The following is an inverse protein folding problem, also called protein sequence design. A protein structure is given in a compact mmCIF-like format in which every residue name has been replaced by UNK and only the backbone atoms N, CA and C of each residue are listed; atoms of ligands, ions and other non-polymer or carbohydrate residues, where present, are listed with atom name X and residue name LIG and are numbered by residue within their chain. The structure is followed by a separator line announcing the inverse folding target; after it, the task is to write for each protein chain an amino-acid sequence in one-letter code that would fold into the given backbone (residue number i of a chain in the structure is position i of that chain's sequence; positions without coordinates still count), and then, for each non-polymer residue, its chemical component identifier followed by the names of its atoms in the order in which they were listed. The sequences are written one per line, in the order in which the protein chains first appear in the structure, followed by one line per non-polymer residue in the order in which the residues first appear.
data_IF_325429892124
#
_entry.id   IF_325429892124
#
_cell.length_a   1.000
_cell.length_b   1.000
_cell.length_c   1.000
_cell.angle_alpha   90.00
_cell.angle_beta   90.00
_cell.angle_gamma   90.00
#
_symmetry.space_group_name_H-M   'P 1'
#
loop_
_entity.id
_entity.type
_entity.pdbx_description
1 polymer ?
#
# COMPACT_ATOMS: atom_id res chain seq x y z
N UNK A 1 5.06 -9.69 -18.53
CA UNK A 1 4.48 -8.02 -18.15
C UNK A 1 4.96 -6.86 -18.04
N UNK A 2 4.25 -5.99 -18.65
CA UNK A 2 5.02 -4.64 -18.43
C UNK A 2 4.48 -4.06 -17.01
N UNK A 3 5.38 -3.74 -16.49
CA UNK A 3 4.95 -2.54 -14.92
C UNK A 3 4.86 -1.01 -15.79
N UNK A 4 3.52 -1.02 -15.55
CA UNK A 4 3.68 0.68 -15.83
C UNK A 4 2.96 1.53 -14.77
N UNK A 5 3.16 0.83 -13.51
CA UNK A 5 3.23 2.00 -11.99
C UNK A 5 4.26 3.03 -11.74
N UNK A 6 4.90 4.01 -12.02
CA UNK A 6 5.82 4.47 -11.35
C UNK A 6 5.73 5.20 -9.96
N UNK A 7 5.27 4.93 -9.14
CA UNK A 7 4.77 5.13 -8.18
C UNK A 7 3.74 4.40 -7.27
N UNK A 8 3.86 4.01 -6.33
CA UNK A 8 2.97 3.06 -4.93
C UNK A 8 2.89 3.52 -3.90
N UNK A 9 1.74 3.57 -3.47
CA UNK A 9 1.17 3.63 -2.11
C UNK A 9 0.85 2.18 -1.24
N UNK A 10 1.39 2.12 -0.17
CA UNK A 10 0.84 0.85 0.61
C UNK A 10 0.29 1.31 1.83
N UNK A 11 -1.51 1.13 2.28
CA UNK A 11 -2.07 1.43 2.85
C UNK A 11 -1.89 0.62 3.60
N UNK A 12 -0.99 0.54 4.87
CA UNK A 12 -1.09 -0.34 6.46
C UNK A 12 0.56 -0.95 6.05
N UNK A 13 0.71 -0.68 7.50
CA UNK A 13 1.84 -1.53 7.58
C UNK A 13 2.21 -3.01 8.32
N UNK A 14 1.02 -3.13 8.33
CA UNK A 14 0.63 -4.72 8.54
C UNK A 14 2.06 -6.00 7.36
N UNK A 15 2.27 -7.35 7.97
CA UNK A 15 2.81 -7.78 7.48
C UNK A 15 2.73 -8.42 6.08
N UNK A 16 1.89 -8.09 5.25
CA UNK A 16 1.17 -8.37 4.44
C UNK A 16 1.76 -7.01 3.67
N UNK A 17 1.60 -5.71 4.12
CA UNK A 17 1.73 -4.83 3.20
C UNK A 17 3.66 -4.54 3.04
N UNK A 18 4.08 -4.59 4.32
CA UNK A 18 5.54 -5.00 4.61
C UNK A 18 6.01 -5.45 3.74
N UNK A 19 5.29 -6.79 3.83
CA UNK A 19 6.53 -7.84 2.31
C UNK A 19 6.14 -7.28 1.14
N UNK A 20 5.03 -7.50 0.37
CA UNK A 20 4.80 -7.11 -0.81
C UNK A 20 5.28 -5.88 -0.91
N UNK A 21 5.16 -4.51 -0.71
CA UNK A 21 5.83 -3.13 -0.38
C UNK A 21 7.42 -3.00 -0.58
N UNK A 22 7.71 -4.09 0.58
CA UNK A 22 9.32 -4.37 0.39
C UNK A 22 9.75 -4.89 -0.60
N UNK A 23 9.04 -6.15 -1.14
CA UNK A 23 9.65 -6.79 -2.49
C UNK A 23 9.79 -5.61 -3.48
N UNK A 24 8.76 -4.57 -4.11
CA UNK A 24 8.38 -3.74 -4.87
C UNK A 24 9.87 -2.70 -4.70
N UNK A 25 9.84 -2.07 -3.31
CA UNK A 25 10.90 -1.43 -3.12
C UNK A 25 12.62 -1.59 -2.76
N UNK A 26 12.58 -3.17 -2.96
CA UNK A 26 13.71 -3.87 -3.13
C UNK A 26 14.12 -4.03 -4.78
N UNK A 27 12.83 -3.99 -5.74
CA UNK A 27 13.33 -4.27 -7.01
C UNK A 27 13.17 -2.98 -8.07
N UNK A 28 13.71 -1.63 -7.18
CA UNK A 28 13.70 -0.28 -7.08
C UNK A 28 12.53 0.48 -7.54
N UNK A 29 11.61 -0.24 -6.87
CA UNK A 29 10.01 0.55 -7.95
C UNK A 29 9.71 1.83 -6.41
N UNK A 30 9.28 3.02 -6.78
CA UNK A 30 9.32 4.18 -5.83
C UNK A 30 7.83 3.66 -5.13
N UNK A 31 8.09 3.01 -3.71
CA UNK A 31 7.26 2.88 -3.16
C UNK A 31 7.20 3.56 -1.51
N UNK A 32 5.99 4.27 -1.49
CA UNK A 32 5.69 5.13 -0.12
C UNK A 32 4.79 4.31 0.80
N UNK A 33 5.08 4.06 2.09
CA UNK A 33 3.97 3.44 2.78
C UNK A 33 3.47 4.46 3.86
N UNK A 34 2.05 3.82 3.91
CA UNK A 34 0.90 4.94 4.88
C UNK A 34 1.29 3.96 6.20
N UNK A 35 1.72 4.81 7.02
CA UNK A 35 1.76 3.98 8.39
C UNK A 35 1.25 5.01 9.82
N UNK A 36 0.80 4.46 10.51
CA UNK A 36 1.24 5.24 11.98
C UNK A 36 1.37 5.21 13.06
N UNK A 37 1.23 4.30 13.67
CA UNK A 37 2.47 3.47 14.88
C UNK A 37 3.40 3.10 14.98
N UNK A 38 4.26 2.47 13.69
CA UNK A 38 5.49 2.22 13.36
C UNK A 38 6.02 3.19 12.45
N UNK A 39 5.74 4.61 12.48
CA UNK A 39 6.07 5.46 11.35
C UNK A 39 7.66 6.03 12.12
N UNK A 40 7.98 5.62 13.60
CA UNK A 40 9.25 6.59 13.69
C UNK A 40 10.38 5.29 13.42
N UNK A 41 9.60 4.23 14.01
CA UNK A 41 10.80 2.77 13.78
C UNK A 41 11.14 2.45 12.34
N UNK A 42 10.22 2.85 11.62
CA UNK A 42 10.67 2.87 10.15
C UNK A 42 11.30 3.24 9.62
N UNK A 43 11.68 4.84 9.71
CA UNK A 43 12.11 5.67 9.68
C UNK A 43 13.41 6.46 9.64
N UNK A 44 13.77 5.43 11.26
CA UNK A 44 15.03 5.50 11.87
C UNK A 44 15.47 4.53 11.73
N UNK A 45 15.35 3.28 11.52
CA UNK A 45 15.91 1.79 11.51
C UNK A 45 15.83 1.14 9.90
N UNK A 46 14.52 1.89 8.88
CA UNK A 46 14.19 0.91 7.56
C UNK A 46 13.62 -0.06 7.88
N UNK A 47 13.25 -0.72 6.77
CA UNK A 47 12.60 -2.21 6.79
C UNK A 47 13.61 -3.33 6.85
N UNK A 48 13.63 -4.39 7.87
CA UNK A 48 13.82 -5.76 7.67
C UNK A 48 12.68 -6.47 7.80
N UNK A 49 12.91 -7.28 6.12
CA UNK A 49 11.81 -8.71 6.19
C UNK A 49 12.42 -10.02 6.82
N UNK A 50 11.62 -10.96 7.32
CA UNK A 50 12.49 -12.23 7.19
C UNK A 50 11.51 -13.24 6.51
N UNK A 51 11.36 -13.87 5.48
CA UNK A 51 10.95 -14.62 4.41
C UNK A 51 11.66 -15.99 4.68
N UNK A 52 10.59 -17.03 4.06
CA UNK A 52 11.35 -18.65 3.78
C UNK A 52 11.95 -18.11 2.04
N UNK A 53 11.16 -17.37 1.72
CA UNK A 53 12.09 -16.96 0.29
C UNK A 53 12.94 -16.09 0.05
N UNK A 54 13.59 -15.72 1.17
CA UNK A 54 14.76 -15.40 1.12
C UNK A 54 14.49 -13.74 2.18
N UNK A 55 15.32 -13.40 2.98
CA UNK A 55 15.32 -12.19 3.70
C UNK A 55 15.95 -11.07 3.39
N UNK A 56 15.40 -10.06 3.54
CA UNK A 56 16.02 -8.99 3.04
C UNK A 56 15.72 -7.58 4.02
N UNK A 57 16.56 -6.54 3.48
CA UNK A 57 16.51 -5.42 4.45
C UNK A 57 16.89 -4.20 3.66
N UNK A 58 15.89 -3.33 3.46
CA UNK A 58 15.69 -2.17 3.23
C UNK A 58 16.27 -0.92 3.96
N UNK A 59 17.40 -0.10 4.15
CA UNK A 59 17.80 0.48 5.30
C UNK A 59 16.99 2.09 5.64
N UNK A 60 16.36 2.24 4.03
CA UNK A 60 15.69 3.64 4.20
C UNK A 60 14.69 2.75 2.93
N UNK A 61 13.60 3.25 3.72
CA UNK A 61 12.15 3.66 3.19
C UNK A 61 11.49 4.88 3.08
N UNK A 62 10.37 4.79 2.16
CA UNK A 62 9.62 6.29 2.21
C UNK A 62 8.48 5.51 3.26
N UNK A 63 8.29 6.77 3.96
CA UNK A 63 6.67 6.29 4.92
C UNK A 63 6.23 7.67 4.88
N UNK A 64 5.01 7.34 5.36
CA UNK A 64 3.96 9.08 5.65
C UNK A 64 3.48 8.22 6.65
N UNK A 65 3.02 9.75 7.74
CA UNK A 65 1.84 9.45 8.24
C UNK A 65 0.34 9.88 7.65
N UNK A 66 0.12 10.51 6.74
CA UNK A 66 -0.83 11.14 6.00
C UNK A 66 -0.78 10.96 4.90
N UNK A 67 -2.20 10.45 4.17
CA UNK A 67 -2.07 10.43 2.90
C UNK A 67 -1.86 11.67 1.77
N UNK A 68 -1.92 12.72 2.50
CA UNK A 68 -1.52 14.30 2.20
C UNK A 68 -0.13 14.33 1.09
N UNK A 69 1.20 13.55 2.64
CA UNK A 69 2.23 13.20 2.31
C UNK A 69 3.26 12.65 1.45
N UNK A 70 1.85 11.56 1.06
CA UNK A 70 2.39 10.83 -0.05
C UNK A 70 1.82 11.83 -1.81
N UNK A 71 0.93 11.94 -1.40
CA UNK A 71 0.17 12.63 -3.05
C UNK A 71 -0.18 11.26 -3.84
N UNK A 72 -0.63 12.15 -4.87
CA UNK A 72 -1.24 11.35 -5.90
C UNK A 72 -0.30 10.20 -6.43
N UNK A 73 -0.23 8.91 -6.31
CA UNK A 73 0.17 8.06 -6.97
C UNK A 73 -0.42 6.83 -8.00
N UNK A 74 0.30 6.05 -8.63
CA UNK A 74 -0.31 4.99 -10.00
C UNK A 74 -1.23 3.85 -9.31
N UNK A 75 -0.72 3.36 -8.19
CA UNK A 75 -0.95 2.38 -7.74
C UNK A 75 -1.03 2.58 -6.02
N UNK A 76 -2.39 2.36 -5.82
CA UNK A 76 -2.81 2.46 -4.25
C UNK A 76 -2.94 0.64 -3.72
N UNK A 77 -2.26 0.01 -2.96
CA UNK A 77 -2.12 -1.07 -2.48
C UNK A 77 -2.45 -1.44 -0.73
N UNK A 78 -3.62 -1.61 -0.99
CA UNK A 78 -4.84 -1.84 0.59
C UNK A 78 -4.39 -3.13 0.90
N UNK A 79 -3.60 -2.93 2.34
CA UNK A 79 -3.26 -4.02 3.12
C UNK A 79 -3.80 -3.98 4.37
N UNK A 80 -4.24 -2.92 5.30
CA UNK A 80 -4.70 -2.83 6.35
C UNK A 80 -6.46 -3.76 6.32
N UNK A 81 -6.76 -3.78 8.00
CA UNK A 81 -7.47 -4.95 8.51
C UNK A 81 -8.52 -4.18 7.61
N UNK A 82 -9.83 -5.13 7.27
CA UNK A 82 -11.30 -4.73 6.98
C UNK A 82 -11.70 -3.70 8.43
N UNK A 83 -11.29 -3.42 9.66
CA UNK A 83 -11.85 -2.83 10.51
C UNK A 83 -11.11 -1.62 10.55
N UNK A 84 -10.13 -1.13 9.41
CA UNK A 84 -9.73 0.28 9.42
C UNK A 84 -10.83 0.87 7.76
N UNK A 85 -11.19 -0.09 6.90
CA UNK A 85 -12.10 0.33 5.61
C UNK A 85 -13.15 1.70 5.81
N UNK A 86 -13.49 2.36 6.95
CA UNK A 86 -14.23 3.15 7.45
C UNK A 86 -13.27 4.49 7.42
N UNK A 87 -11.83 4.39 7.23
CA UNK A 87 -10.82 5.59 6.67
C UNK A 87 -10.76 5.66 5.32
N UNK A 88 -10.96 4.73 4.82
CA UNK A 88 -11.09 4.93 3.07
C UNK A 88 -11.34 6.37 2.31
N UNK A 89 -12.60 6.66 3.08
CA UNK A 89 -12.96 7.96 2.33
C UNK A 89 -11.74 9.10 2.41
N UNK A 90 -11.32 9.27 3.50
CA UNK A 90 -10.19 10.07 4.20
C UNK A 90 -8.99 9.63 3.50
N UNK A 91 -8.70 8.69 3.27
CA UNK A 91 -7.13 7.90 2.96
C UNK A 91 -7.04 7.87 1.76
N UNK A 92 -8.00 7.30 0.63
CA UNK A 92 -7.73 7.53 -0.68
C UNK A 92 -7.70 8.59 -1.37
N UNK A 93 -8.54 9.46 -1.21
CA UNK A 93 -8.50 10.80 -2.71
C UNK A 93 -7.29 11.38 -2.05
N UNK A 94 -6.36 11.61 -1.65
CA UNK A 94 -5.45 12.63 -1.88
C UNK A 94 -4.22 11.24 -2.73
N UNK A 95 -4.17 10.07 -2.40
CA UNK A 95 -3.53 9.26 -3.35
C UNK A 95 -4.11 8.99 -4.83
N UNK A 96 -4.94 9.66 -5.49
CA UNK A 96 -5.66 9.33 -6.26
C UNK A 96 -5.19 10.71 -7.69
N UNK A 97 -5.26 9.90 -8.60
CA UNK A 97 -5.08 10.94 -9.85
C UNK A 97 -5.93 10.38 -11.25
N UNK A 98 -5.97 10.26 -12.17
CA UNK A 98 -7.02 9.95 -13.25
C UNK A 98 -7.23 8.67 -13.31
N UNK A 99 -5.62 8.09 -13.30
CA UNK A 99 -5.20 7.03 -13.61
C UNK A 99 -4.96 5.73 -12.45
N UNK A 100 -5.22 6.21 -11.56
CA UNK A 100 -4.86 5.27 -10.26
C UNK A 100 -5.51 4.21 -10.44
N UNK A 101 -5.14 2.90 -10.42
CA UNK A 101 -5.63 1.36 -9.45
C UNK A 101 -5.52 1.55 -8.13
N UNK A 102 -5.96 0.76 -7.70
CA UNK A 102 -6.62 0.20 -6.42
C UNK A 102 -6.21 -1.12 -6.46
N UNK A 103 -5.41 -1.80 -5.74
CA UNK A 103 -5.01 -3.18 -5.29
C UNK A 103 -5.51 -3.48 -4.12
N UNK A 104 -6.44 -4.42 -3.48
CA UNK A 104 -6.84 -4.55 -2.05
C UNK A 104 -6.62 -5.83 -2.31
N UNK A 105 -5.59 -6.06 -1.12
CA UNK A 105 -5.05 -7.42 -0.48
C UNK A 105 -5.55 -7.95 1.09
N UNK A 106 -6.47 -7.32 1.00
CA UNK A 106 -7.39 -7.32 2.35
C UNK A 106 -8.34 -8.94 2.25
N UNK A 107 -8.38 -9.83 3.37
CA UNK A 107 -9.40 -10.40 3.16
C UNK A 107 -10.77 -10.42 3.82
N UNK A 108 -11.50 -11.11 3.10
CA UNK A 108 -13.33 -10.80 3.90
C UNK A 108 -13.72 -10.03 2.30
N UNK A 109 -15.38 -9.98 2.51
CA UNK A 109 -15.91 -10.13 1.33
C UNK A 109 -16.59 -8.73 1.58
N UNK A 110 -17.02 -7.84 0.46
CA UNK A 110 -17.09 -6.48 0.19
C UNK A 110 -16.19 -5.59 0.37
N UNK A 111 -15.34 -5.96 0.34
CA UNK A 111 -14.09 -4.63 0.31
C UNK A 111 -13.59 -4.24 -1.38
N UNK A 112 -13.98 -4.72 -2.33
CA UNK A 112 -13.88 -3.72 -3.50
C UNK A 112 -14.58 -3.16 -3.69
N UNK A 113 -16.10 -3.66 -3.24
CA UNK A 113 -17.46 -2.80 -3.55
C UNK A 113 -17.33 -1.62 -2.82
N UNK A 114 -16.35 -1.85 -1.36
CA UNK A 114 -16.07 -0.34 -0.73
C UNK A 114 -15.76 0.61 -1.06
N UNK A 115 -14.12 -0.28 -1.95
CA UNK A 115 -13.57 0.82 -2.24
C UNK A 115 -13.68 1.57 -3.86
N UNK A 116 -14.69 0.58 -4.58
CA UNK A 116 -15.51 0.85 -5.93
C UNK A 116 -15.92 1.96 -5.65
N UNK A 117 -17.12 2.35 -4.38
CA UNK A 117 -17.95 3.14 -4.05
C UNK A 117 -16.84 4.82 -3.96
N UNK A 118 -15.64 4.79 -3.65
CA UNK A 118 -14.92 5.71 -3.58
C UNK A 118 -14.39 6.09 -5.09
N UNK A 119 -13.45 4.95 -5.65
CA UNK A 119 -12.90 4.99 -7.16
C UNK A 119 -13.14 4.81 -7.76
N UNK A 120 -14.36 4.17 -8.10
CA UNK A 120 -14.68 3.53 -9.35
C UNK A 120 -14.30 1.92 -9.58
N UNK A 121 -15.47 1.25 -10.44
CA UNK A 121 -14.97 -0.19 -9.95
C UNK A 121 -14.27 -0.28 -11.10
N UNK A 122 -14.15 0.35 -12.11
CA UNK A 122 -12.87 -0.31 -13.36
C UNK A 122 -11.45 0.49 -12.64
N UNK A 123 -11.55 0.47 -11.37
CA UNK A 123 -9.78 1.04 -10.91
C UNK A 123 -9.83 0.10 -9.87
N UNK A 124 -10.68 -0.87 -9.54
CA UNK A 124 -10.28 -1.76 -8.75
C UNK A 124 -9.68 -2.98 -8.95
N UNK A 125 -8.84 -3.35 -8.03
CA UNK A 125 -8.04 -5.05 -8.37
C UNK A 125 -8.09 -5.87 -7.83
N UNK A 126 -8.68 -6.73 -6.63
CA UNK A 126 -8.87 -7.41 -6.20
C UNK A 126 -8.05 -8.42 -5.98
N UNK A 127 -7.21 -8.79 -5.22
CA UNK A 127 -6.06 -9.95 -4.56
C UNK A 127 -6.57 -10.37 -3.38
N UNK A 128 -5.52 -11.60 -3.42
CA UNK A 128 -6.25 -12.73 -2.79
C UNK A 128 -4.78 -13.48 -2.27
N UNK A 129 -4.72 -12.90 -0.84
CA UNK A 129 -3.10 -13.34 0.05
C UNK A 129 -3.82 -15.40 0.74
N UNK A 130 -3.20 -15.76 0.90
CA UNK A 130 -2.91 -17.34 1.46
C UNK A 130 -1.56 -17.18 2.30
#
# INVERSE_FOLDING_TARGET
MDWNFKSVAVVGAGAVGLYYGGRLAEAGEDVRFLVRSDFDVLKREGLKVESVHGDFVLPEVRVARTPEEIGPVDLVVVTWKATSNHLLPEVLPPLLHSGTQVLTLQNGLGNCEKIAAIVGAENVIGGMCF
#
